data_IF_265146575422
#
_entry.id   IF_265146575422
#
_cell.length_a   1.000
_cell.length_b   1.000
_cell.length_c   1.000
_cell.angle_alpha   90.00
_cell.angle_beta   90.00
_cell.angle_gamma   90.00
#
_symmetry.space_group_name_H-M   'P 1'
#
loop_
_entity.id
_entity.type
_entity.pdbx_description
1 polymer ?
#
# COMPACT_ATOMS: atom_id res chain seq x y z
N UNK A 1 29.73 -58.27 -54.08
CA UNK A 1 29.04 -57.64 -52.98
C UNK A 1 28.65 -57.60 -52.25
N UNK A 2 28.74 -56.74 -51.52
CA UNK A 2 28.89 -55.89 -50.16
C UNK A 2 27.96 -55.36 -49.46
N UNK A 3 27.12 -55.98 -49.36
CA UNK A 3 26.09 -55.99 -48.03
C UNK A 3 26.23 -54.60 -47.03
N UNK A 4 25.93 -53.60 -47.24
CA UNK A 4 25.41 -52.36 -46.02
C UNK A 4 24.77 -52.84 -44.99
N UNK A 5 24.79 -53.40 -44.11
CA UNK A 5 23.79 -53.36 -42.66
C UNK A 5 23.29 -51.72 -42.00
N UNK A 6 22.56 -50.70 -42.40
CA UNK A 6 22.36 -49.33 -41.65
C UNK A 6 22.08 -50.08 -40.78
N UNK A 7 22.69 -49.85 -39.30
CA UNK A 7 21.40 -49.93 -37.84
C UNK A 7 21.74 -48.79 -37.74
N UNK A 8 19.98 -48.18 -37.76
CA UNK A 8 19.22 -47.42 -37.25
C UNK A 8 19.10 -47.22 -35.77
N UNK A 9 20.34 -46.65 -35.14
CA UNK A 9 20.22 -46.19 -33.66
C UNK A 9 18.84 -45.61 -33.44
N UNK A 10 17.76 -45.71 -32.87
CA UNK A 10 16.90 -44.77 -32.47
C UNK A 10 17.13 -44.63 -31.09
N UNK A 11 17.61 -43.55 -30.89
CA UNK A 11 17.71 -42.43 -29.70
C UNK A 11 16.15 -42.27 -29.28
N UNK A 12 16.17 -43.10 -27.87
CA UNK A 12 14.36 -43.28 -27.60
C UNK A 12 15.08 -42.20 -26.72
N UNK A 13 15.06 -40.73 -26.51
CA UNK A 13 14.79 -39.25 -25.47
C UNK A 13 13.39 -39.63 -24.61
N UNK A 14 13.23 -40.35 -23.44
CA UNK A 14 12.66 -40.64 -22.40
C UNK A 14 12.55 -39.09 -22.13
N UNK A 15 11.47 -38.00 -22.29
CA UNK A 15 10.63 -36.53 -21.71
C UNK A 15 10.33 -37.53 -20.45
N UNK A 16 10.83 -36.95 -19.31
CA UNK A 16 10.50 -37.33 -18.07
C UNK A 16 9.47 -35.83 -17.92
N UNK A 17 8.38 -36.39 -18.27
CA UNK A 17 7.54 -35.08 -17.82
C UNK A 17 7.24 -35.34 -16.35
N UNK A 18 7.71 -34.61 -15.50
CA UNK A 18 7.35 -34.77 -14.30
C UNK A 18 5.74 -33.91 -14.16
N UNK A 19 4.59 -34.36 -13.99
CA UNK A 19 3.50 -34.60 -13.60
C UNK A 19 3.53 -33.58 -12.24
N UNK A 20 3.80 -32.58 -11.89
CA UNK A 20 3.69 -31.83 -10.73
C UNK A 20 2.33 -31.78 -10.70
N UNK A 21 2.13 -32.80 -9.22
CA UNK A 21 0.87 -32.02 -8.53
C UNK A 21 0.39 -30.59 -8.32
N UNK A 22 -0.22 -30.15 -8.69
CA UNK A 22 -0.45 -28.82 -8.53
C UNK A 22 -1.80 -28.52 -7.31
N UNK A 23 -1.16 -28.38 -6.03
CA UNK A 23 -2.28 -28.07 -5.05
C UNK A 23 -1.99 -26.84 -4.62
N UNK A 24 -3.56 -26.58 -3.85
CA UNK A 24 -2.94 -25.12 -3.53
C UNK A 24 -2.56 -25.09 -2.52
N UNK A 25 -1.93 -23.42 -2.45
CA UNK A 25 -0.80 -23.35 -1.40
C UNK A 25 -0.88 -22.85 -0.08
N UNK A 26 -0.47 -23.66 0.61
CA UNK A 26 -1.01 -23.42 2.27
C UNK A 26 -1.06 -21.99 2.44
N UNK A 27 -0.48 -21.20 1.75
CA UNK A 27 -0.39 -19.97 2.41
C UNK A 27 -0.25 -18.51 1.45
N UNK A 28 -1.62 -18.92 0.75
CA UNK A 28 -1.63 -18.07 -0.50
C UNK A 28 -1.20 -16.77 -0.40
N UNK A 29 -0.67 -16.15 -1.52
CA UNK A 29 -0.66 -15.14 -1.90
C UNK A 29 -1.50 -13.75 -2.21
N UNK A 30 -1.29 -12.66 -1.60
CA UNK A 30 -2.19 -11.85 -1.72
C UNK A 30 -1.18 -10.30 -2.00
N UNK A 31 -2.20 -9.57 -3.22
CA UNK A 31 -2.26 -8.28 -3.91
C UNK A 31 -3.10 -7.52 -3.47
N UNK A 32 -2.58 -6.44 -2.74
CA UNK A 32 -3.65 -5.57 -2.54
C UNK A 32 -3.43 -4.02 -3.15
N UNK A 33 -3.79 -3.51 -3.64
CA UNK A 33 -3.87 -1.98 -4.35
C UNK A 33 -4.62 -1.08 -3.61
N UNK A 34 -4.06 -0.08 -3.19
CA UNK A 34 -5.21 1.30 -2.37
C UNK A 34 -4.62 2.14 -2.74
N UNK A 35 -5.79 3.15 -3.73
CA UNK A 35 -5.37 4.31 -4.23
C UNK A 35 -5.35 5.16 -2.98
N UNK A 36 -4.67 6.29 -2.76
CA UNK A 36 -3.99 6.78 -1.67
C UNK A 36 -2.96 8.07 -1.95
N UNK A 37 -3.83 9.34 -1.71
CA UNK A 37 -3.14 10.90 -2.31
C UNK A 37 -3.23 10.91 -3.76
N UNK A 38 -2.49 11.24 -4.48
CA UNK A 38 -2.18 11.34 -5.73
C UNK A 38 -1.68 10.32 -6.16
N UNK A 39 -1.77 8.93 -5.83
CA UNK A 39 -1.22 7.80 -6.49
C UNK A 39 -1.70 6.70 -5.44
N UNK A 40 -1.00 5.83 -5.08
CA UNK A 40 -1.56 4.14 -4.80
C UNK A 40 -0.31 3.77 -3.67
N UNK A 41 -1.22 3.10 -3.06
CA UNK A 41 0.43 1.91 -2.16
C UNK A 41 -0.24 0.62 -2.28
N UNK A 42 1.00 -0.38 -3.30
CA UNK A 42 0.55 -1.50 -3.37
C UNK A 42 1.25 -2.38 -2.11
N UNK A 43 0.78 -3.69 -1.72
CA UNK A 43 0.90 -4.55 -0.97
C UNK A 43 1.00 -5.87 -1.69
N UNK A 44 2.12 -6.85 -1.30
CA UNK A 44 2.09 -8.27 -1.75
C UNK A 44 2.71 -9.25 -0.38
N UNK A 45 1.69 -9.89 -0.40
CA UNK A 45 2.11 -10.78 0.98
C UNK A 45 1.91 -12.29 1.18
N UNK A 46 2.00 -13.25 2.22
CA UNK A 46 1.50 -14.59 2.42
C UNK A 46 0.50 -14.90 3.36
N UNK A 47 -0.36 -15.50 3.07
CA UNK A 47 -1.59 -15.23 4.76
C UNK A 47 -1.35 -16.77 5.08
N UNK A 48 -0.85 -17.39 5.94
CA UNK A 48 -0.92 -18.58 6.90
C UNK A 48 -1.90 -18.38 7.39
N UNK A 49 -2.60 -19.01 8.06
CA UNK A 49 -4.06 -19.79 8.76
C UNK A 49 -3.47 -19.80 9.98
N UNK A 50 -3.82 -19.54 11.76
CA UNK A 50 -3.62 -20.25 12.75
C UNK A 50 -3.77 -21.75 12.54
N UNK A 51 -4.73 -22.22 12.19
CA UNK A 51 -4.56 -24.05 12.02
C UNK A 51 -4.18 -24.59 13.63
N UNK A 52 -5.14 -23.87 14.47
CA UNK A 52 -4.92 -24.22 16.04
C UNK A 52 -3.23 -23.95 16.93
N UNK A 53 -2.11 -24.03 16.38
CA UNK A 53 -1.34 -23.48 16.79
C UNK A 53 -1.49 -21.99 17.13
N UNK A 54 -0.06 -22.06 18.32
CA UNK A 54 -0.17 -20.95 19.24
C UNK A 54 1.16 -19.72 18.43
N UNK A 55 0.82 -18.68 17.84
CA UNK A 55 1.20 -17.78 17.15
C UNK A 55 2.15 -17.00 17.79
N UNK A 56 1.77 -16.02 18.10
CA UNK A 56 3.19 -14.94 18.97
C UNK A 56 3.51 -15.66 20.17
N UNK A 57 5.01 -15.71 20.28
CA UNK A 57 5.64 -16.25 20.91
C UNK A 57 6.22 -17.76 20.79
N UNK A 58 5.68 -18.37 20.01
CA UNK A 58 5.92 -19.53 19.31
C UNK A 58 6.58 -19.58 17.92
N UNK A 59 5.20 -20.20 17.27
CA UNK A 59 5.24 -20.06 15.55
C UNK A 59 5.91 -18.92 14.92
N UNK A 60 5.91 -17.64 15.69
CA UNK A 60 6.34 -15.81 15.49
C UNK A 60 7.06 -15.73 16.80
N UNK A 61 8.01 -16.11 17.06
CA UNK A 61 9.16 -15.81 18.39
C UNK A 61 8.67 -14.12 18.63
N UNK A 62 8.40 -13.76 19.91
CA UNK A 62 8.92 -12.63 20.30
C UNK A 62 10.28 -11.77 20.43
N UNK A 63 10.49 -10.56 19.89
CA UNK A 63 12.10 -9.91 19.80
C UNK A 63 12.95 -10.37 18.97
N UNK A 64 12.17 -11.16 17.62
CA UNK A 64 12.96 -11.64 16.63
C UNK A 64 12.12 -11.05 15.29
N UNK A 65 13.36 -10.73 14.68
CA UNK A 65 12.95 -9.93 13.05
C UNK A 65 11.69 -11.20 12.48
N UNK A 66 10.75 -10.75 11.84
CA UNK A 66 9.50 -11.70 11.47
C UNK A 66 9.31 -11.13 10.25
N UNK A 67 9.50 -11.85 8.87
CA UNK A 67 9.08 -11.27 7.22
C UNK A 67 7.15 -10.57 7.16
N UNK A 68 6.62 -10.46 8.54
CA UNK A 68 5.54 -10.10 8.20
C UNK A 68 4.32 -11.06 7.43
N UNK A 69 5.05 -12.15 7.23
CA UNK A 69 3.90 -13.24 6.45
C UNK A 69 4.29 -14.57 6.57
N UNK A 70 4.00 -15.50 5.52
CA UNK A 70 4.58 -16.46 5.15
C UNK A 70 5.81 -17.04 3.82
N UNK A 71 6.02 -17.62 3.81
CA UNK A 71 6.72 -17.87 2.29
C UNK A 71 8.08 -16.38 1.82
N UNK A 72 7.62 -15.43 0.65
CA UNK A 72 8.23 -15.00 0.79
C UNK A 72 8.46 -13.97 1.14
N UNK A 73 9.20 -12.82 1.54
CA UNK A 73 8.72 -11.46 1.90
C UNK A 73 7.76 -10.54 1.51
N UNK A 74 7.21 -9.63 2.81
CA UNK A 74 6.39 -9.32 2.38
C UNK A 74 6.75 -7.54 2.13
N UNK A 75 6.19 -7.17 1.13
CA UNK A 75 6.52 -5.76 0.01
C UNK A 75 5.88 -4.83 0.13
N UNK A 76 5.87 -3.75 -0.01
CA UNK A 76 5.23 -2.19 0.33
C UNK A 76 5.61 -1.55 -0.68
N UNK A 77 4.76 -0.98 -1.77
CA UNK A 77 5.17 -0.30 -3.04
C UNK A 77 4.47 1.12 -2.39
N UNK A 78 4.97 2.04 -2.36
CA UNK A 78 4.25 3.41 -2.16
C UNK A 78 4.78 4.27 -3.45
N UNK A 79 3.86 4.47 -4.38
CA UNK A 79 3.77 5.12 -5.79
C UNK A 79 4.38 6.35 -5.53
N UNK A 80 4.03 7.19 -4.60
CA UNK A 80 4.43 8.66 -3.88
C UNK A 80 5.18 8.59 -2.56
N UNK A 81 5.85 9.54 -2.55
CA UNK A 81 6.62 10.10 -1.22
C UNK A 81 5.26 10.14 -0.01
N UNK A 82 5.56 9.32 1.00
CA UNK A 82 4.71 9.39 2.10
C UNK A 82 5.16 9.43 3.30
N UNK A 83 4.91 10.39 4.55
CA UNK A 83 5.23 10.22 5.54
C UNK A 83 5.29 8.82 6.94
N UNK A 84 5.88 8.21 7.24
CA UNK A 84 5.68 7.39 8.46
C UNK A 84 6.39 7.39 9.53
N UNK A 85 5.99 7.42 10.84
CA UNK A 85 6.67 7.43 12.10
C UNK A 85 7.46 8.83 12.07
N UNK A 86 7.14 9.91 10.93
CA UNK A 86 7.54 11.29 11.10
C UNK A 86 8.46 11.15 10.07
N UNK A 87 9.07 9.96 9.78
CA UNK A 87 9.96 9.63 8.91
C UNK A 87 9.20 10.06 7.12
N UNK A 88 10.32 10.43 6.43
CA UNK A 88 9.68 10.96 4.87
C UNK A 88 10.31 9.54 4.45
N UNK A 89 9.55 8.68 3.46
CA UNK A 89 9.58 7.66 2.61
C UNK A 89 9.80 7.71 1.00
N UNK A 90 10.61 7.91 0.37
CA UNK A 90 10.44 8.37 -1.04
C UNK A 90 9.29 6.96 -1.90
N UNK A 91 9.10 7.72 -3.25
CA UNK A 91 8.06 6.21 -3.79
C UNK A 91 9.31 5.36 -4.11
N UNK A 92 9.00 4.33 -4.14
CA UNK A 92 9.48 2.94 -4.24
C UNK A 92 9.06 1.51 -3.73
N UNK A 93 9.75 0.76 -4.38
CA UNK A 93 9.67 -1.01 -3.41
C UNK A 93 10.09 -1.04 -2.53
N UNK A 94 9.82 -1.24 -1.05
CA UNK A 94 10.18 -2.09 0.00
C UNK A 94 9.61 -3.13 0.93
N UNK A 95 10.90 -3.47 1.37
CA UNK A 95 10.24 -4.45 2.78
C UNK A 95 9.21 -3.98 3.71
N UNK A 96 8.19 -5.07 4.28
CA UNK A 96 7.47 -4.38 5.52
C UNK A 96 8.04 -5.98 6.60
N UNK A 97 8.57 -5.29 7.50
CA UNK A 97 9.03 -6.57 8.62
C UNK A 97 8.74 -6.01 9.72
N UNK A 98 8.49 -6.78 10.90
CA UNK A 98 7.85 -6.80 11.95
C UNK A 98 8.86 -7.14 13.27
N UNK A 99 8.88 -6.63 14.27
CA UNK A 99 9.29 -7.61 16.02
C UNK A 99 8.19 -7.38 16.53
N UNK A 100 7.27 -8.54 16.73
CA UNK A 100 6.45 -9.09 17.68
C UNK A 100 7.16 -8.98 19.18
N UNK A 101 6.14 -8.17 19.83
CA UNK A 101 6.18 -8.16 21.71
C UNK A 101 4.60 -8.48 21.43
N UNK A 102 4.22 -8.77 23.08
CA UNK A 102 3.37 -8.89 24.23
C UNK A 102 2.48 -7.43 23.92
N UNK A 103 3.34 -6.58 24.29
CA UNK A 103 2.65 -5.26 24.36
C UNK A 103 2.47 -4.36 23.13
N UNK A 104 3.84 -4.39 22.70
CA UNK A 104 3.71 -3.29 21.40
C UNK A 104 5.12 -4.09 20.24
N UNK A 105 4.56 -4.34 18.72
CA UNK A 105 5.31 -4.24 17.84
C UNK A 105 6.46 -3.27 17.14
N UNK A 106 7.64 -3.55 16.66
CA UNK A 106 8.17 -3.04 16.23
C UNK A 106 8.01 -3.00 14.35
N UNK A 107 7.57 -2.26 13.72
CA UNK A 107 7.27 -1.87 12.48
C UNK A 107 8.13 -1.66 11.48
N UNK A 108 8.33 -2.21 10.26
CA UNK A 108 10.13 -1.94 10.03
C UNK A 108 9.95 -1.71 8.30
N UNK A 109 9.83 -0.31 8.14
CA UNK A 109 9.93 -0.47 6.69
C UNK A 109 11.57 -0.28 5.96
N UNK A 110 11.72 -0.97 4.77
CA UNK A 110 13.26 -1.39 5.04
C UNK A 110 13.66 -1.70 3.55
N UNK A 111 15.08 -1.20 3.14
CA UNK A 111 15.34 -1.45 1.40
C UNK A 111 15.48 -2.78 1.40
N UNK A 112 15.38 -4.18 2.32
CA UNK A 112 15.60 -5.28 1.56
C UNK A 112 13.98 -5.67 1.04
N UNK A 113 13.76 -6.15 0.39
CA UNK A 113 12.84 -6.99 -0.13
C UNK A 113 12.31 -8.18 -0.47
N UNK A 114 13.84 -8.83 0.33
CA UNK A 114 13.93 -10.46 -0.22
C UNK A 114 14.19 -10.81 1.51
N UNK A 115 14.52 -10.67 2.54
CA UNK A 115 13.85 -11.30 3.37
C UNK A 115 13.37 -12.06 4.05
N UNK A 116 12.97 -13.24 4.00
CA UNK A 116 12.55 -14.99 4.14
C UNK A 116 13.14 -15.08 5.92
N UNK A 117 14.12 -14.90 6.65
CA UNK A 117 14.41 -15.09 7.58
C UNK A 117 15.21 -14.20 8.59
N UNK A 118 15.10 -14.42 9.83
CA UNK A 118 15.66 -13.17 10.67
C UNK A 118 17.52 -13.46 10.23
N UNK A 119 18.08 -14.59 9.89
CA UNK A 119 19.14 -14.65 9.49
C UNK A 119 19.57 -13.39 8.11
N UNK A 120 18.43 -13.15 7.36
CA UNK A 120 18.77 -12.30 6.17
C UNK A 120 18.63 -10.83 6.34
N UNK A 121 18.30 -10.14 7.59
CA UNK A 121 18.19 -9.20 7.95
C UNK A 121 19.08 -8.46 8.42
N UNK A 122 19.15 -7.18 7.83
CA UNK A 122 20.30 -6.29 7.63
C UNK A 122 19.75 -4.66 7.96
N UNK A 123 20.43 -4.50 9.37
CA UNK A 123 19.31 -3.32 10.84
C UNK A 123 19.78 -2.37 9.87
N UNK A 124 21.23 -2.35 8.97
CA UNK A 124 21.55 -0.76 7.97
C UNK A 124 20.96 -0.54 6.95
N UNK A 125 20.04 -0.92 6.66
CA UNK A 125 18.71 -1.15 5.40
C UNK A 125 17.94 -0.72 5.75
N UNK A 126 17.13 -0.11 7.54
CA UNK A 126 16.00 -0.17 7.57
C UNK A 126 15.83 1.91 6.80
N UNK A 127 14.99 2.10 6.78
CA UNK A 127 14.31 3.43 6.58
C UNK A 127 13.50 4.09 7.93
N UNK A 128 12.58 3.22 8.35
CA UNK A 128 11.74 3.85 9.60
C UNK A 128 12.01 2.44 10.18
N UNK A 129 11.40 2.48 11.69
CA UNK A 129 11.34 1.82 12.49
C UNK A 129 10.13 2.79 13.57
N UNK A 130 8.78 2.35 13.86
CA UNK A 130 7.84 2.66 14.72
C UNK A 130 7.10 1.83 15.60
N UNK A 131 7.40 2.16 16.74
CA UNK A 131 6.79 1.12 17.65
C UNK A 131 5.07 1.43 17.84
N UNK A 132 4.41 0.03 17.76
CA UNK A 132 2.94 0.11 17.60
C UNK A 132 2.44 -0.69 18.80
N UNK A 133 1.68 0.13 19.47
CA UNK A 133 0.75 -0.75 20.73
C UNK A 133 0.34 -2.02 20.31
N UNK A 134 0.21 -3.17 20.30
CA UNK A 134 -1.47 -4.11 20.23
C UNK A 134 -2.05 -4.00 20.88
N UNK A 135 -3.43 -4.51 19.98
CA UNK A 135 -4.36 -4.32 20.47
C UNK A 135 -5.16 -5.70 20.20
N UNK A 136 -6.00 -6.11 21.05
CA UNK A 136 -6.32 -7.06 21.06
C UNK A 136 -7.89 -7.29 20.64
N UNK A 137 -7.89 -8.32 19.87
CA UNK A 137 -9.10 -8.46 19.02
C UNK A 137 -9.95 -9.59 19.85
N UNK A 138 -11.27 -8.99 19.45
CA UNK A 138 -13.02 -9.57 20.22
C UNK A 138 -12.57 -11.38 19.52
N UNK A 139 -12.66 -11.23 18.33
CA UNK A 139 -12.87 -12.00 17.18
C UNK A 139 -11.16 -12.59 16.83
N UNK A 140 -10.93 -14.09 17.18
CA UNK A 140 -10.08 -14.89 16.18
C UNK A 140 -10.03 -13.82 14.73
N UNK A 141 -8.82 -13.96 14.46
CA UNK A 141 -8.52 -13.54 12.60
C UNK A 141 -7.76 -15.37 12.22
N UNK A 142 -8.63 -15.95 11.83
CA UNK A 142 -7.57 -17.43 11.47
C UNK A 142 -6.25 -17.11 10.56
N UNK A 143 -6.84 -16.28 9.42
CA UNK A 143 -5.91 -16.31 8.26
C UNK A 143 -5.49 -15.05 8.59
N UNK A 144 -3.76 -14.78 8.76
CA UNK A 144 -3.07 -13.72 8.86
C UNK A 144 -3.58 -12.17 7.42
N UNK A 145 -3.66 -11.16 7.94
CA UNK A 145 -4.81 -10.51 7.67
C UNK A 145 -3.72 -9.13 7.33
N UNK A 146 -3.25 -8.36 6.43
CA UNK A 146 -3.00 -6.81 6.02
C UNK A 146 -4.18 -6.17 5.14
N UNK A 147 -4.86 -4.87 5.93
CA UNK A 147 -5.57 -4.19 5.19
C UNK A 147 -5.56 -2.74 5.33
N UNK A 148 -5.94 -1.92 4.90
CA UNK A 148 -6.39 -0.40 5.16
C UNK A 148 -6.94 -0.18 5.29
N UNK A 149 -7.57 0.70 6.37
CA UNK A 149 -8.41 1.48 7.08
C UNK A 149 -7.87 2.92 7.67
N UNK A 150 -9.32 3.71 7.65
CA UNK A 150 -9.01 5.14 7.98
C UNK A 150 -8.85 6.02 6.90
N UNK A 151 -9.29 5.54 5.21
CA UNK A 151 -8.59 6.39 4.41
C UNK A 151 -9.33 7.56 4.14
N UNK A 152 -8.50 8.87 4.07
CA UNK A 152 -9.06 9.94 4.02
C UNK A 152 -7.53 10.26 2.89
N UNK A 153 -7.98 11.45 2.20
CA UNK A 153 -7.41 12.47 1.38
C UNK A 153 -5.60 12.08 1.71
N UNK A 154 -4.95 12.65 2.81
CA UNK A 154 -3.85 12.40 3.00
C UNK A 154 -3.48 11.36 3.69
N UNK A 155 -4.40 10.54 4.14
CA UNK A 155 -3.58 9.41 5.65
C UNK A 155 -4.81 8.34 5.24
N UNK A 156 -4.15 7.29 5.68
CA UNK A 156 -4.67 6.19 5.96
C UNK A 156 -3.79 5.50 7.17
N UNK A 157 -4.54 4.20 7.58
CA UNK A 157 -3.82 2.91 8.73
C UNK A 157 -3.66 1.75 8.22
N UNK A 158 -2.49 1.31 7.86
CA UNK A 158 -2.11 0.03 7.64
C UNK A 158 -2.03 -1.22 9.09
N UNK A 159 -3.32 -1.51 9.15
CA UNK A 159 -3.65 -2.80 9.97
C UNK A 159 -2.81 -4.12 9.86
N UNK A 160 -2.40 -4.74 10.98
CA UNK A 160 -1.75 -6.56 10.39
C UNK A 160 -2.37 -6.70 11.06
N UNK A 161 -2.90 -7.84 11.32
CA UNK A 161 -3.85 -8.56 12.13
C UNK A 161 -3.55 -10.32 12.01
N UNK A 162 -3.54 -11.15 13.20
CA UNK A 162 -3.44 -12.61 13.18
C UNK A 162 -4.00 -12.98 14.30
N UNK A 163 -4.41 -13.79 14.82
CA UNK A 163 -5.12 -14.63 15.96
C UNK A 163 -5.85 -13.79 17.00
N UNK A 164 -5.34 -13.49 17.81
CA UNK A 164 -6.36 -11.97 18.41
C UNK A 164 -5.24 -10.75 18.41
N UNK A 165 -4.57 -10.86 17.95
CA UNK A 165 -3.87 -9.08 18.04
C UNK A 165 -3.62 -9.00 16.50
N UNK A 166 -3.91 -7.61 17.04
CA UNK A 166 -3.77 -6.26 15.53
C UNK A 166 -2.51 -5.34 16.35
N UNK A 167 -1.86 -4.85 15.26
CA UNK A 167 -0.66 -3.50 15.45
C UNK A 167 -1.50 -2.36 14.19
N UNK A 168 -1.46 -1.16 14.09
CA UNK A 168 -1.92 -0.34 13.04
C UNK A 168 -0.69 0.29 13.00
N UNK A 169 -0.27 0.79 11.84
CA UNK A 169 0.70 1.66 11.20
C UNK A 169 0.17 2.83 10.34
N UNK A 170 0.17 3.98 10.66
CA UNK A 170 -0.26 5.55 10.01
C UNK A 170 0.70 5.61 9.21
N UNK A 171 0.03 6.02 7.86
CA UNK A 171 0.83 6.41 7.19
C UNK A 171 -0.09 7.85 6.37
N UNK A 172 0.95 8.54 6.17
CA UNK A 172 0.55 10.14 5.18
C UNK A 172 1.16 10.15 4.33
N UNK A 173 0.46 11.49 3.51
CA UNK A 173 0.92 11.94 1.97
C UNK A 173 0.95 13.34 2.34
N UNK A 174 1.81 14.16 1.95
CA UNK A 174 1.84 15.42 1.34
C UNK A 174 0.94 15.67 0.60
N UNK A 175 -0.67 16.01 0.29
CA UNK A 175 -1.51 16.01 -1.02
C UNK A 175 -1.42 17.47 -1.22
N UNK A 176 -1.35 18.59 0.22
CA UNK A 176 -1.84 19.65 0.02
C UNK A 176 -0.97 20.38 -1.14
N UNK A 177 0.49 20.19 -0.74
CA UNK A 177 1.58 21.41 -1.20
C UNK A 177 1.28 20.94 -2.87
N UNK A 178 1.24 19.91 -3.46
CA UNK A 178 1.23 18.97 -4.53
C UNK A 178 -0.32 19.72 -5.22
N UNK A 179 -1.21 19.46 -4.60
CA UNK A 179 -2.53 20.29 -5.32
C UNK A 179 -1.59 21.37 -5.75
N UNK A 180 -1.41 22.64 -4.70
CA UNK A 180 -1.23 23.83 -4.90
C UNK A 180 -0.56 24.19 -5.44
N UNK A 181 0.79 23.42 -6.19
CA UNK A 181 1.48 23.46 -7.10
C UNK A 181 1.02 23.34 -8.07
N UNK A 182 0.59 22.35 -8.57
CA UNK A 182 -0.85 22.58 -9.33
C UNK A 182 -1.25 23.31 -9.96
N UNK A 183 -2.09 24.06 -9.16
CA UNK A 183 -3.01 24.97 -9.40
C UNK A 183 -2.41 26.04 -9.54
N UNK A 184 -1.27 26.41 -8.99
CA UNK A 184 -0.31 27.31 -9.59
C UNK A 184 0.19 27.23 -10.93
N UNK A 185 0.61 26.12 -11.02
CA UNK A 185 0.79 25.96 -12.63
C UNK A 185 -0.25 25.56 -13.53
N UNK A 186 -1.29 25.79 -13.59
CA UNK A 186 -2.57 25.48 -14.18
C UNK A 186 -3.04 26.74 -14.32
N UNK A 187 -3.18 27.26 -13.31
CA UNK A 187 -3.65 28.49 -13.66
C UNK A 187 -3.08 30.08 -14.63
N UNK A 188 -1.73 29.95 -14.93
CA UNK A 188 -1.07 30.32 -15.42
C UNK A 188 -1.29 29.96 -17.02
N UNK A 189 -1.70 29.16 -17.10
CA UNK A 189 -2.08 28.62 -18.69
C UNK A 189 -3.60 29.30 -19.22
N UNK A 190 -3.61 28.52 -20.75
CA UNK A 190 -4.88 29.36 -21.19
C UNK A 190 -6.22 28.54 -21.05
N UNK A 191 -6.05 27.63 -20.21
CA UNK A 191 -7.27 26.22 -20.14
C UNK A 191 -7.48 26.03 -18.72
N UNK A 192 -7.43 27.33 -18.06
CA UNK A 192 -7.57 27.32 -16.29
C UNK A 192 -9.00 26.38 -15.75
N UNK A 193 -8.03 25.69 -14.85
CA UNK A 193 -9.25 24.14 -14.15
C UNK A 193 -9.91 25.22 -12.95
N UNK A 194 -11.03 26.43 -13.40
CA UNK A 194 -11.53 27.39 -12.50
C UNK A 194 -12.45 26.65 -11.45
N UNK A 195 -12.87 25.80 -11.61
CA UNK A 195 -14.31 24.99 -11.02
C UNK A 195 -13.07 23.83 -10.18
N UNK A 196 -12.40 22.88 -10.63
CA UNK A 196 -11.55 21.93 -9.90
C UNK A 196 -10.65 23.13 -9.00
N UNK A 197 -10.16 23.96 -9.00
CA UNK A 197 -9.34 24.53 -8.50
C UNK A 197 -10.09 25.61 -7.02
N UNK A 198 -11.51 25.75 -7.41
CA UNK A 198 -12.45 26.85 -6.43
C UNK A 198 -13.00 25.56 -5.62
N UNK A 199 -13.56 24.23 -6.66
CA UNK A 199 -13.65 23.02 -5.55
C UNK A 199 -12.70 22.64 -4.18
N UNK A 200 -11.63 22.21 -4.84
CA UNK A 200 -10.38 22.20 -4.31
C UNK A 200 -10.18 23.13 -2.44
N UNK A 201 -10.14 24.78 -3.49
CA UNK A 201 -10.24 25.61 -2.44
C UNK A 201 -11.32 25.85 -1.28
N UNK A 202 -12.66 25.16 -1.36
CA UNK A 202 -13.90 25.48 -0.79
C UNK A 202 -13.82 24.24 0.46
N UNK A 203 -13.13 22.75 -0.26
CA UNK A 203 -13.27 21.91 0.72
C UNK A 203 -12.27 21.82 1.49
N UNK A 204 -11.04 22.61 1.25
CA UNK A 204 -10.05 22.24 2.34
C UNK A 204 -9.71 23.52 2.93
N UNK A 205 -10.76 24.50 3.01
CA UNK A 205 -10.63 25.46 4.08
C UNK A 205 -9.41 26.59 3.90
N UNK A 206 -9.66 26.93 2.52
CA UNK A 206 -8.89 27.71 1.71
C UNK A 206 -9.60 29.28 1.73
N UNK A 207 -9.20 30.03 1.14
CA UNK A 207 -9.90 31.60 0.51
C UNK A 207 -10.91 31.18 -0.17
N UNK A 208 -11.99 31.40 0.55
CA UNK A 208 -13.18 31.44 0.20
C UNK A 208 -13.98 32.46 -1.23
N UNK A 209 -13.05 33.89 -0.60
CA UNK A 209 -13.09 34.75 -1.68
C UNK A 209 -12.45 34.53 -2.89
N UNK A 210 -11.45 33.94 -3.27
CA UNK A 210 -10.46 33.19 -4.15
C UNK A 210 -11.72 32.13 -4.74
N UNK A 211 -12.36 31.30 -3.92
CA UNK A 211 -12.69 30.44 -4.59
C UNK A 211 -14.08 30.82 -5.67
N UNK A 212 -15.07 31.47 -5.00
CA UNK A 212 -16.26 32.10 -5.11
C UNK A 212 -15.69 33.24 -6.92
N UNK A 213 -14.63 33.56 -6.93
CA UNK A 213 -13.65 34.42 -8.64
C UNK A 213 -13.83 33.33 -9.12
N UNK A 214 -13.22 32.28 -8.87
CA UNK A 214 -12.87 30.95 -9.63
C UNK A 214 -14.38 30.30 -9.99
N UNK A 215 -15.28 30.21 -8.84
CA UNK A 215 -16.64 30.00 -9.83
C UNK A 215 -17.14 30.68 -10.45
N UNK A 216 -16.93 32.08 -10.58
CA UNK A 216 -17.83 33.26 -11.02
C UNK A 216 -16.75 33.00 -12.73
N UNK A 217 -16.00 32.40 -12.64
CA UNK A 217 -15.10 32.38 -13.86
C UNK A 217 -15.56 31.19 -14.50
N UNK A 218 -15.97 29.64 -13.75
CA UNK A 218 -16.47 28.79 -14.34
C UNK A 218 -17.48 28.61 -14.63
N UNK A 219 -18.44 29.43 -14.39
CA UNK A 219 -19.57 29.92 -14.97
C UNK A 219 -19.99 30.75 -16.02
N UNK A 220 -18.81 31.23 -16.30
CA UNK A 220 -18.62 32.84 -17.51
C UNK A 220 -18.66 31.48 -18.66
N UNK A 221 -17.35 30.67 -18.17
CA UNK A 221 -17.11 29.67 -19.24
C UNK A 221 -18.43 28.19 -19.79
N UNK A 222 -19.20 28.01 -18.90
CA UNK A 222 -19.97 26.90 -18.79
C UNK A 222 -21.23 27.40 -17.97
N UNK A 223 -22.13 28.47 -18.38
CA UNK A 223 -23.15 28.80 -17.69
C UNK A 223 -24.12 28.21 -18.12
N UNK A 224 -24.87 26.92 -18.57
CA UNK A 224 -25.71 26.17 -18.17
C UNK A 224 -25.25 24.96 -17.04
N UNK A 225 -24.05 25.15 -16.95
CA UNK A 225 -23.90 24.17 -16.16
C UNK A 225 -24.42 23.96 -14.50
N UNK A 226 -25.58 23.50 -14.46
CA UNK A 226 -26.37 23.93 -12.88
C UNK A 226 -25.24 23.24 -11.83
N UNK A 227 -24.61 22.01 -12.51
CA UNK A 227 -23.87 21.94 -10.87
C UNK A 227 -22.79 22.86 -10.45
N UNK A 228 -22.22 23.60 -11.55
CA UNK A 228 -21.33 24.86 -11.15
C UNK A 228 -21.93 26.03 -10.29
N UNK A 229 -23.36 26.17 -10.82
CA UNK A 229 -24.03 27.32 -10.24
C UNK A 229 -24.41 26.70 -8.55
N UNK A 230 -24.82 25.48 -8.18
CA UNK A 230 -25.20 25.01 -7.02
C UNK A 230 -23.70 25.08 -6.21
N UNK A 231 -22.56 24.81 -6.53
CA UNK A 231 -21.25 24.81 -5.88
C UNK A 231 -21.06 26.62 -5.39
N UNK A 232 -20.91 27.39 -6.42
CA UNK A 232 -20.88 28.37 -6.44
C UNK A 232 -21.86 29.42 -5.07
N UNK A 233 -23.34 29.04 -5.17
CA UNK A 233 -24.36 28.94 -4.00
C UNK A 233 -23.82 28.67 -2.89
N UNK A 234 -23.38 27.34 -2.65
CA UNK A 234 -22.83 26.84 -1.44
C UNK A 234 -21.19 27.54 -1.00
N UNK A 235 -20.35 28.00 -2.18
CA UNK A 235 -19.54 28.95 -1.33
C UNK A 235 -19.86 30.15 -0.72
N UNK A 236 -20.89 30.88 -1.22
CA UNK A 236 -21.55 31.81 -0.81
C UNK A 236 -22.00 31.81 0.66
N UNK A 237 -23.00 30.51 0.62
CA UNK A 237 -22.84 30.17 2.27
C UNK A 237 -21.80 30.03 2.80
N UNK A 238 -20.79 29.83 2.40
CA UNK A 238 -20.10 29.53 3.81
C UNK A 238 -19.18 30.82 3.99
N UNK A 239 -19.63 31.97 2.80
CA UNK A 239 -18.42 33.07 3.16
C UNK A 239 -19.70 33.66 4.48
#
# INVERSE_FOLDING_TARGET
MRKLLLTAFAVFTLFFADAQLKTPAPSPTQSIKQDFGLSAIELSYSRPGVKGRMIFGDLVPFGKVWRTGANNATTITFGDAVTIGGVKVAAGKYGLLTIPDKKSWVIIITKQTDVTSPADYKAHQDLVRVEAKTMDMEDKIETFTIQFSNIKPSSCELHIMWDKTAVSLPISADVETKVMAQIDQLMNKDNRPYFGAAMYYMDNGKDLNQALAWFDKAVEMQSNAFWIHHQRANCLAKL
#
